data_IF_942341269298
#
_entry.id   IF_942341269298
#
_cell.length_a   1.000
_cell.length_b   1.000
_cell.length_c   1.000
_cell.angle_alpha   90.00
_cell.angle_beta   90.00
_cell.angle_gamma   90.00
#
_symmetry.space_group_name_H-M   'P 1'
#
loop_
_entity.id
_entity.type
_entity.pdbx_description
1 polymer ?
#
# COMPACT_ATOMS: atom_id res chain seq x y z
N UNK A 1 -25.29 -24.85 53.36
CA UNK A 1 -25.47 -23.80 53.91
C UNK A 1 -25.49 -22.23 53.21
N UNK A 2 -26.13 -21.96 52.90
CA UNK A 2 -26.26 -20.28 52.86
C UNK A 2 -25.32 -19.81 52.07
N UNK A 3 -26.24 -19.29 50.43
CA UNK A 3 -26.78 -18.34 50.12
C UNK A 3 -26.09 -16.50 50.53
N UNK A 4 -25.95 -16.01 49.81
CA UNK A 4 -26.00 -14.76 49.56
C UNK A 4 -26.06 -14.03 48.39
N UNK A 5 -27.38 -13.72 47.59
CA UNK A 5 -27.82 -13.03 46.63
C UNK A 5 -27.14 -11.24 47.05
N UNK A 6 -26.91 -10.61 46.28
CA UNK A 6 -26.84 -9.17 46.47
C UNK A 6 -27.21 -8.55 45.43
N UNK A 7 -28.54 -8.21 45.10
CA UNK A 7 -29.05 -7.34 43.98
C UNK A 7 -28.53 -5.78 44.67
N UNK A 8 -28.08 -5.13 43.35
CA UNK A 8 -27.96 -3.58 43.54
C UNK A 8 -28.53 -3.13 42.11
N UNK A 9 -29.50 -2.75 41.63
CA UNK A 9 -30.54 -1.76 41.64
C UNK A 9 -30.14 -0.64 40.41
N UNK A 10 -30.67 -0.70 39.69
CA UNK A 10 -30.89 0.66 38.37
C UNK A 10 -31.15 2.36 39.33
N UNK A 11 -30.70 3.25 39.07
CA UNK A 11 -30.97 4.58 38.82
C UNK A 11 -30.80 5.26 38.08
N UNK A 12 -32.08 5.55 37.36
CA UNK A 12 -31.60 6.36 36.21
C UNK A 12 -31.76 8.24 36.57
N UNK A 13 -30.83 9.01 36.32
CA UNK A 13 -31.11 10.32 36.39
C UNK A 13 -30.86 11.12 34.80
N UNK A 14 -32.18 11.45 34.32
CA UNK A 14 -32.64 12.53 33.50
C UNK A 14 -32.22 13.97 33.92
N UNK A 15 -31.64 14.75 33.18
CA UNK A 15 -31.44 15.88 33.35
C UNK A 15 -31.34 16.58 32.58
N UNK A 16 -32.55 17.01 31.62
CA UNK A 16 -32.78 18.17 30.56
C UNK A 16 -32.25 19.65 30.90
N UNK A 17 -31.89 20.34 30.29
CA UNK A 17 -31.71 21.84 30.34
C UNK A 17 -31.53 22.19 28.71
N UNK A 18 -32.42 22.81 28.37
CA UNK A 18 -32.55 23.57 26.66
C UNK A 18 -31.98 25.13 27.18
N UNK A 19 -31.31 25.58 26.67
CA UNK A 19 -31.30 27.19 26.60
C UNK A 19 -30.91 27.74 24.81
N UNK A 20 -31.78 28.10 23.79
CA UNK A 20 -31.70 28.81 23.03
C UNK A 20 -31.20 30.14 23.18
N UNK A 21 -30.40 30.78 22.21
CA UNK A 21 -29.58 32.05 22.18
C UNK A 21 -29.74 31.75 20.27
N UNK A 22 -30.54 32.80 19.94
CA UNK A 22 -30.46 33.58 18.71
C UNK A 22 -29.57 34.67 18.41
N UNK A 23 -28.80 34.72 17.77
CA UNK A 23 -28.57 36.04 17.40
C UNK A 23 -28.37 35.73 15.83
N UNK A 24 -28.84 36.49 15.20
CA UNK A 24 -28.94 37.43 14.20
C UNK A 24 -27.47 37.85 12.84
N UNK A 25 -28.23 37.52 11.61
CA UNK A 25 -27.37 38.29 10.56
C UNK A 25 -26.96 39.70 10.69
N UNK A 26 -25.62 39.92 9.92
CA UNK A 26 -25.45 40.94 9.47
C UNK A 26 -24.46 40.73 7.78
N UNK A 27 -24.96 40.88 7.41
CA UNK A 27 -25.07 41.11 6.25
C UNK A 27 -23.83 42.37 5.61
N UNK A 28 -22.70 42.32 5.13
CA UNK A 28 -21.95 43.39 4.73
C UNK A 28 -21.86 42.94 2.98
N UNK A 29 -21.93 44.01 2.29
CA UNK A 29 -21.95 43.56 1.06
C UNK A 29 -20.40 44.30 0.29
N UNK A 30 -19.98 43.62 -0.93
CA UNK A 30 -19.34 44.77 -1.63
C UNK A 30 -18.22 45.73 -1.57
N UNK A 31 -16.99 45.15 -2.29
CA UNK A 31 -16.05 45.32 -2.95
C UNK A 31 -15.61 44.70 -3.93
N UNK A 32 -15.91 45.44 -4.91
CA UNK A 32 -15.27 45.07 -6.21
C UNK A 32 -13.81 45.60 -6.39
N UNK A 33 -12.82 44.89 -6.32
CA UNK A 33 -11.64 45.19 -7.08
C UNK A 33 -10.94 44.62 -8.06
N UNK A 34 -11.01 45.51 -8.95
CA UNK A 34 -10.56 45.08 -10.71
C UNK A 34 -9.09 44.61 -10.39
N UNK A 35 -9.20 43.88 -11.47
CA UNK A 35 -7.36 43.29 -11.97
C UNK A 35 -6.18 44.46 -12.15
N UNK A 36 -5.94 44.44 -11.51
CA UNK A 36 -4.49 45.19 -11.65
C UNK A 36 -3.43 44.40 -12.85
N UNK A 37 -3.43 44.90 -14.25
CA UNK A 37 -2.41 44.70 -15.03
C UNK A 37 -1.00 44.33 -14.64
N UNK A 38 -0.87 43.04 -15.17
CA UNK A 38 0.28 42.78 -15.51
C UNK A 38 1.30 43.55 -16.24
N UNK A 39 2.67 44.15 -15.75
CA UNK A 39 3.58 44.65 -16.11
C UNK A 39 4.20 43.42 -17.53
N UNK A 40 3.96 43.83 -18.76
CA UNK A 40 4.47 43.14 -20.21
C UNK A 40 6.18 43.27 -19.79
N UNK A 41 7.09 42.09 -19.62
CA UNK A 41 8.03 42.11 -19.89
C UNK A 41 8.66 42.44 -21.62
N UNK A 42 9.49 43.00 -21.54
CA UNK A 42 10.28 43.44 -22.71
C UNK A 42 11.00 42.10 -23.42
N UNK A 43 10.37 42.05 -25.01
CA UNK A 43 11.41 40.51 -25.25
C UNK A 43 12.73 40.42 -25.30
N UNK A 44 13.26 38.99 -24.97
CA UNK A 44 14.16 38.73 -24.69
C UNK A 44 15.17 39.04 -25.90
N UNK A 45 15.47 39.37 -26.80
CA UNK A 45 16.60 39.39 -28.34
C UNK A 45 17.49 38.58 -27.55
N UNK A 46 17.66 37.28 -28.58
CA UNK A 46 18.10 36.11 -28.82
C UNK A 46 19.56 36.53 -29.64
N UNK A 47 20.68 37.05 -28.74
CA UNK A 47 21.83 36.97 -29.35
C UNK A 47 22.66 35.48 -29.45
N UNK A 48 22.92 35.08 -30.43
CA UNK A 48 23.54 34.15 -31.02
C UNK A 48 24.99 34.18 -30.18
N UNK A 49 25.55 32.99 -30.08
CA UNK A 49 26.54 32.31 -30.47
C UNK A 49 27.85 32.20 -29.18
N UNK A 50 27.84 31.84 -28.20
CA UNK A 50 28.48 30.93 -27.40
C UNK A 50 28.97 29.88 -27.42
N UNK A 51 29.98 29.14 -28.70
CA UNK A 51 30.14 27.75 -28.42
C UNK A 51 30.60 27.77 -27.15
N UNK A 52 29.94 26.96 -25.91
CA UNK A 52 30.28 26.33 -24.87
C UNK A 52 31.39 25.52 -24.93
N UNK A 53 32.17 25.43 -24.60
CA UNK A 53 33.20 23.99 -24.43
C UNK A 53 32.77 22.81 -24.17
N UNK A 54 32.66 21.91 -24.55
CA UNK A 54 31.82 20.50 -24.31
C UNK A 54 32.58 20.00 -23.59
N UNK A 55 32.17 20.51 -22.23
CA UNK A 55 32.22 19.19 -20.63
C UNK A 55 32.09 17.68 -21.37
N UNK A 56 32.87 17.06 -21.07
CA UNK A 56 32.36 15.32 -21.97
C UNK A 56 31.45 14.95 -20.86
N UNK A 57 30.43 15.69 -20.34
CA UNK A 57 28.90 14.92 -19.69
C UNK A 57 28.53 14.04 -21.11
N UNK A 58 28.70 12.83 -20.70
CA UNK A 58 27.95 11.80 -21.66
C UNK A 58 26.21 12.26 -21.38
N UNK A 59 25.40 12.74 -22.40
CA UNK A 59 24.55 12.63 -22.13
C UNK A 59 23.66 11.39 -22.62
N UNK A 60 23.01 11.19 -21.24
CA UNK A 60 22.10 9.28 -21.51
C UNK A 60 21.58 9.53 -22.98
N UNK A 61 22.09 8.91 -23.98
CA UNK A 61 21.60 8.72 -25.26
C UNK A 61 19.87 8.07 -25.06
N UNK A 62 19.26 8.13 -25.87
CA UNK A 62 18.20 7.49 -25.52
C UNK A 62 18.11 6.34 -25.66
N UNK A 63 17.64 5.93 -24.14
CA UNK A 63 17.62 4.68 -23.60
C UNK A 63 17.56 3.59 -24.76
N UNK A 64 17.58 3.09 -25.27
CA UNK A 64 17.30 1.91 -26.08
C UNK A 64 16.32 0.98 -25.56
N UNK A 65 15.42 0.55 -26.80
CA UNK A 65 14.19 -0.47 -26.18
C UNK A 65 14.91 -1.60 -25.23
N UNK A 66 16.22 -2.04 -25.83
CA UNK A 66 16.86 -2.78 -24.87
C UNK A 66 17.78 -2.80 -23.46
N UNK A 67 17.23 -1.25 -22.96
CA UNK A 67 18.04 -1.35 -22.13
C UNK A 67 17.23 -2.15 -20.69
N UNK A 68 17.98 -2.90 -19.84
CA UNK A 68 17.27 -3.39 -18.54
C UNK A 68 16.73 -2.20 -17.70
N UNK A 69 16.42 -0.69 -17.95
CA UNK A 69 15.57 0.56 -17.67
C UNK A 69 14.48 0.44 -18.21
N UNK A 70 14.33 0.24 -19.64
CA UNK A 70 13.50 0.53 -20.92
C UNK A 70 12.09 -1.04 -20.65
N UNK A 71 12.78 -2.24 -20.07
CA UNK A 71 11.83 -3.04 -19.53
C UNK A 71 11.36 -2.61 -18.26
N UNK A 72 11.20 -1.46 -18.56
CA UNK A 72 10.50 -1.04 -17.33
C UNK A 72 9.19 -1.34 -17.40
N UNK A 73 8.28 -2.45 -16.87
CA UNK A 73 6.91 -3.54 -16.60
C UNK A 73 6.01 -1.97 -16.67
N UNK A 74 5.32 -1.94 -17.84
CA UNK A 74 3.91 -1.23 -17.40
C UNK A 74 3.20 -1.44 -16.72
N UNK A 75 2.41 -0.47 -15.93
CA UNK A 75 2.22 -0.59 -14.57
C UNK A 75 0.66 -1.31 -15.17
N UNK A 76 0.63 -2.17 -13.91
CA UNK A 76 -0.64 -3.31 -14.13
C UNK A 76 -1.24 -3.38 -12.60
N UNK A 77 -2.43 -3.59 -12.54
CA UNK A 77 -2.71 -4.46 -11.78
C UNK A 77 -2.66 -5.62 -10.95
N UNK A 78 -2.50 -5.83 -9.66
CA UNK A 78 -2.19 -6.86 -9.40
C UNK A 78 -3.34 -7.85 -9.46
N UNK A 79 -3.34 -8.95 -10.24
CA UNK A 79 -4.27 -10.14 -10.41
C UNK A 79 -4.09 -11.82 -9.34
N UNK A 80 -2.83 -11.72 -9.40
CA UNK A 80 -2.82 -13.31 -8.84
C UNK A 80 -1.37 -12.94 -8.37
N UNK A 81 -1.74 -13.90 -6.78
CA UNK A 81 -0.17 -14.50 -6.20
C UNK A 81 0.27 -15.40 -5.75
N UNK A 82 1.78 -15.59 -5.89
CA UNK A 82 1.90 -17.24 -5.50
C UNK A 82 2.81 -16.91 -5.20
N UNK A 83 2.99 -17.89 -3.63
CA UNK A 83 4.20 -17.93 -2.85
C UNK A 83 4.43 -19.83 -2.61
N UNK A 84 5.24 -20.27 -3.36
CA UNK A 84 5.41 -21.33 -3.42
C UNK A 84 5.59 -22.39 -1.89
N UNK A 85 6.69 -21.18 -1.11
CA UNK A 85 6.78 -21.77 0.16
C UNK A 85 5.84 -21.88 0.74
N UNK A 86 4.97 -20.30 1.16
CA UNK A 86 3.75 -21.04 2.04
C UNK A 86 2.30 -21.62 1.39
N UNK A 87 2.49 -22.13 -0.03
CA UNK A 87 1.58 -22.46 -0.60
C UNK A 87 0.57 -21.90 -0.88
N UNK A 88 0.96 -20.44 -1.41
CA UNK A 88 -0.40 -19.75 -1.97
C UNK A 88 -0.70 -19.95 -3.20
N UNK A 89 -1.61 -20.19 -3.36
CA UNK A 89 -1.68 -19.81 -5.06
C UNK A 89 -3.22 -18.92 -5.06
N UNK A 90 -3.62 -17.70 -5.08
CA UNK A 90 -4.81 -17.12 -5.04
C UNK A 90 -5.24 -15.82 -5.77
N UNK A 91 -6.40 -15.33 -6.15
CA UNK A 91 -6.41 -14.39 -6.86
C UNK A 91 -6.28 -13.46 -5.94
N UNK A 92 -6.38 -12.19 -6.57
CA UNK A 92 -6.50 -10.99 -5.79
C UNK A 92 -7.16 -10.21 -5.99
N UNK A 93 -8.38 -9.79 -5.51
CA UNK A 93 -8.96 -8.60 -5.79
C UNK A 93 -9.00 -6.97 -5.15
N UNK A 94 -9.68 -6.14 -5.56
CA UNK A 94 -9.58 -4.71 -5.24
C UNK A 94 -10.60 -4.55 -4.12
N UNK A 95 -9.71 -4.12 -2.94
CA UNK A 95 -10.38 -3.19 -1.78
C UNK A 95 -10.16 -1.88 -1.77
N UNK A 96 -10.94 -1.34 -0.91
CA UNK A 96 -10.29 0.45 -0.63
C UNK A 96 -9.58 0.42 0.93
N UNK A 97 -9.12 1.58 0.95
CA UNK A 97 -8.56 1.98 2.47
C UNK A 97 -9.53 3.19 2.97
N UNK A 98 -10.52 3.40 3.32
CA UNK A 98 -11.70 3.53 3.65
C UNK A 98 -11.43 4.73 5.04
N UNK A 99 -11.17 5.99 5.03
CA UNK A 99 -10.62 6.75 6.80
C UNK A 99 -9.28 6.42 7.52
N UNK A 100 -8.80 5.60 6.53
CA UNK A 100 -7.19 4.99 7.06
C UNK A 100 -7.42 3.87 7.66
N UNK A 101 -9.17 2.98 7.32
CA UNK A 101 -8.89 1.40 7.60
C UNK A 101 -9.29 0.50 6.09
N UNK A 102 -8.27 -0.35 6.53
CA UNK A 102 -8.57 -1.43 4.90
C UNK A 102 -9.56 -2.10 5.14
N UNK A 103 -10.19 -2.09 4.02
CA UNK A 103 -11.19 -3.34 3.77
C UNK A 103 -10.24 -4.33 3.69
N UNK A 104 -11.56 -5.58 4.44
CA UNK A 104 -10.96 -7.16 4.62
C UNK A 104 -11.00 -7.74 3.28
N UNK A 105 -10.38 -9.02 2.86
CA UNK A 105 -10.81 -9.41 1.87
C UNK A 105 -12.10 -10.11 2.07
N UNK A 106 -12.87 -10.21 0.80
CA UNK A 106 -14.12 -11.17 0.71
C UNK A 106 -14.41 -12.16 1.25
N UNK A 107 -13.25 -13.43 1.18
CA UNK A 107 -13.36 -14.51 1.78
C UNK A 107 -11.95 -15.07 2.09
N UNK A 108 -12.14 -16.67 2.71
CA UNK A 108 -10.82 -17.33 2.91
C UNK A 108 -9.57 -17.01 2.06
N UNK A 109 -10.09 -17.60 0.30
CA UNK A 109 -8.75 -17.75 -0.51
C UNK A 109 -8.65 -17.07 -1.38
N UNK A 110 -8.73 -15.58 -1.19
CA UNK A 110 -8.55 -14.18 -1.74
C UNK A 110 -7.87 -13.62 -1.06
N UNK A 111 -6.98 -12.92 -1.54
CA UNK A 111 -6.20 -11.87 -1.49
C UNK A 111 -6.57 -10.33 -1.48
N UNK A 112 -6.49 -9.34 -0.99
CA UNK A 112 -7.52 -7.51 -1.20
C UNK A 112 -6.27 -7.00 -1.85
N UNK A 113 -5.81 -6.02 -2.67
CA UNK A 113 -5.25 -5.11 -2.87
C UNK A 113 -5.71 -3.89 -2.64
N UNK A 114 -4.91 -2.65 -2.71
CA UNK A 114 -5.79 -1.30 -2.21
C UNK A 114 -4.91 -0.59 -3.34
N UNK A 115 -5.60 0.24 -4.09
CA UNK A 115 -5.26 1.38 -5.56
C UNK A 115 -4.67 2.01 -4.78
N UNK A 116 -5.03 2.48 -3.74
CA UNK A 116 -3.66 3.97 -2.78
C UNK A 116 -2.97 3.76 -2.51
N UNK A 117 -2.24 2.31 -2.92
CA UNK A 117 -0.81 1.86 -2.56
C UNK A 117 -0.52 1.73 -4.25
N UNK A 118 1.18 1.43 -4.17
CA UNK A 118 1.39 1.27 -6.23
C UNK A 118 1.04 0.15 -6.20
N UNK A 119 1.23 -0.13 -7.48
CA UNK A 119 0.75 -0.78 -8.81
C UNK A 119 1.97 -1.67 -9.17
N UNK A 120 1.65 -2.88 -9.84
CA UNK A 120 2.65 -3.45 -10.57
C UNK A 120 3.75 -2.98 -11.14
N UNK A 121 5.08 -2.78 -11.59
CA UNK A 121 5.79 -2.31 -12.28
C UNK A 121 6.00 -1.16 -11.56
N UNK A 122 5.59 -0.14 -11.29
CA UNK A 122 5.93 1.28 -10.23
C UNK A 122 6.78 1.32 -9.62
N UNK A 123 7.56 2.35 -8.57
CA UNK A 123 8.01 2.32 -7.63
C UNK A 123 7.04 2.34 -6.64
N UNK A 124 7.21 2.07 -5.62
CA UNK A 124 6.52 1.87 -4.37
C UNK A 124 5.85 0.89 -3.82
N UNK A 125 5.03 0.29 -2.96
CA UNK A 125 4.93 -0.71 -1.57
C UNK A 125 3.70 -0.92 -2.96
N UNK A 126 3.53 -2.52 -3.16
CA UNK A 126 2.30 -3.27 -3.49
C UNK A 126 1.73 -3.41 -1.80
N UNK A 127 0.64 -3.05 -1.55
CA UNK A 127 0.17 -3.32 -0.27
C UNK A 127 -0.58 -5.01 -0.22
N UNK A 128 -0.57 -5.80 0.22
CA UNK A 128 -1.46 -6.80 0.08
C UNK A 128 -2.16 -7.25 1.75
N UNK A 129 -3.43 -7.62 1.60
CA UNK A 129 -3.78 -8.14 2.90
C UNK A 129 -4.36 -9.49 2.56
N UNK A 130 -4.70 -10.18 3.46
CA UNK A 130 -5.14 -11.67 3.51
C UNK A 130 -5.82 -12.34 4.74
N UNK A 131 -6.47 -13.49 5.06
CA UNK A 131 -7.01 -13.81 6.36
C UNK A 131 -5.79 -14.78 6.90
N UNK A 132 -5.36 -14.81 8.13
CA UNK A 132 -5.17 -16.02 8.59
C UNK A 132 -5.66 -17.26 9.06
N UNK A 133 -6.79 -17.08 8.97
CA UNK A 133 -8.16 -18.12 9.37
C UNK A 133 -9.21 -17.33 9.08
N UNK A 134 -10.11 -18.29 8.87
CA UNK A 134 -11.58 -17.85 8.35
C UNK A 134 -13.03 -18.80 9.90
N UNK A 135 -13.64 -17.90 9.80
CA UNK A 135 -14.48 -18.30 10.73
C UNK A 135 -15.53 -20.04 9.82
N UNK A 136 -15.42 -20.97 10.51
CA UNK A 136 -15.60 -22.38 10.02
C UNK A 136 -15.21 -22.91 8.81
N UNK A 137 -13.79 -22.11 8.54
CA UNK A 137 -12.38 -22.65 7.58
C UNK A 137 -11.80 -22.78 7.97
N UNK A 138 -11.23 -22.59 9.00
CA UNK A 138 -9.92 -22.94 9.59
C UNK A 138 -8.80 -21.70 8.97
N UNK A 139 -7.61 -22.50 9.17
CA UNK A 139 -6.65 -21.88 7.73
C UNK A 139 -6.67 -21.11 6.36
N UNK A 140 -6.56 -20.35 6.34
CA UNK A 140 -6.85 -19.14 5.13
C UNK A 140 -5.29 -19.04 4.66
N UNK A 141 -5.72 -17.98 3.38
CA UNK A 141 -4.86 -17.90 2.56
C UNK A 141 -3.12 -17.46 2.85
N UNK A 142 -3.36 -16.77 3.76
CA UNK A 142 -1.57 -16.14 4.45
C UNK A 142 -1.73 -16.73 5.89
N UNK A 143 -2.31 -18.35 6.12
CA UNK A 143 -2.06 -18.56 7.25
C UNK A 143 -0.30 -19.02 7.54
N UNK A 144 0.44 -19.33 6.23
CA UNK A 144 1.56 -20.16 6.20
C UNK A 144 2.55 -18.84 5.99
N UNK A 145 2.31 -17.34 5.85
CA UNK A 145 3.17 -16.35 5.68
C UNK A 145 4.10 -16.24 6.76
N UNK A 146 3.98 -16.49 7.78
CA UNK A 146 5.05 -16.98 9.27
C UNK A 146 6.01 -17.78 8.99
N UNK A 147 5.98 -18.88 8.06
CA UNK A 147 6.74 -19.46 8.02
C UNK A 147 7.82 -19.34 6.55
N UNK A 148 7.51 -17.50 6.30
CA UNK A 148 8.57 -17.36 5.53
C UNK A 148 9.72 -16.59 6.16
N UNK A 149 10.71 -16.47 5.18
CA UNK A 149 12.09 -16.11 5.90
C UNK A 149 12.96 -15.31 4.59
N UNK A 150 13.55 -14.22 4.77
CA UNK A 150 14.57 -13.90 3.80
C UNK A 150 15.01 -14.54 2.27
N UNK A 151 15.15 -13.89 1.67
CA UNK A 151 14.71 -14.57 0.34
C UNK A 151 14.23 -15.15 -0.19
N UNK A 152 12.94 -15.92 0.30
CA UNK A 152 11.67 -16.28 -0.35
C UNK A 152 10.90 -15.79 -1.47
N UNK A 153 10.58 -16.20 -2.26
CA UNK A 153 10.18 -15.39 -3.41
C UNK A 153 8.74 -15.57 -3.79
N UNK A 154 8.17 -14.19 -3.44
CA UNK A 154 6.76 -13.81 -3.52
C UNK A 154 6.45 -13.59 -5.17
N UNK A 155 5.71 -13.83 -6.27
CA UNK A 155 5.45 -13.80 -7.68
C UNK A 155 3.98 -13.40 -7.33
N UNK A 156 3.94 -12.24 -8.12
CA UNK A 156 2.70 -11.67 -8.21
C UNK A 156 2.67 -11.29 -10.12
N UNK A 157 0.81 -11.45 -10.29
CA UNK A 157 1.00 -11.74 -11.98
C UNK A 157 0.01 -10.19 -11.93
N UNK A 158 0.07 -9.23 -13.00
CA UNK A 158 -1.19 -7.74 -13.50
C UNK A 158 -1.80 -8.72 -14.49
N UNK A 159 -2.38 -7.61 -14.39
CA UNK A 159 -3.77 -7.69 -15.13
C UNK A 159 -3.08 -7.85 -17.00
N UNK A 160 -2.15 -7.31 -17.45
CA UNK A 160 -1.43 -7.72 -18.37
C UNK A 160 -0.68 -9.21 -18.51
N UNK A 161 -1.02 -9.75 -17.54
CA UNK A 161 -0.28 -11.40 -18.10
C UNK A 161 1.45 -11.60 -17.30
N UNK A 162 2.29 -10.02 -17.11
CA UNK A 162 3.54 -9.81 -16.68
C UNK A 162 3.56 -10.17 -15.15
N UNK A 163 4.49 -10.75 -15.12
CA UNK A 163 4.68 -11.65 -13.70
C UNK A 163 6.43 -10.94 -13.21
N UNK A 164 6.05 -9.94 -12.02
CA UNK A 164 6.82 -9.69 -10.81
C UNK A 164 7.44 -10.46 -9.62
N UNK A 165 8.12 -10.36 -9.74
CA UNK A 165 8.95 -11.61 -8.47
C UNK A 165 10.03 -10.92 -7.64
N UNK A 166 8.99 -10.79 -6.24
CA UNK A 166 9.80 -9.99 -5.44
C UNK A 166 11.03 -11.38 -4.34
N UNK A 167 11.35 -10.81 -3.67
CA UNK A 167 12.48 -11.47 -2.42
C UNK A 167 12.32 -10.74 -0.86
N UNK A 168 11.89 -11.99 -0.54
CA UNK A 168 11.57 -11.43 0.85
C UNK A 168 12.72 -11.20 1.72
N UNK A 169 12.32 -9.68 2.27
CA UNK A 169 13.24 -8.80 3.00
C UNK A 169 13.33 -9.30 4.76
N UNK A 170 12.55 -9.06 5.03
CA UNK A 170 11.75 -9.13 6.44
C UNK A 170 10.29 -10.08 7.15
N UNK A 171 10.31 -10.82 8.19
CA UNK A 171 9.08 -11.04 8.41
C UNK A 171 8.68 -10.58 9.75
N UNK A 172 7.68 -10.04 10.18
CA UNK A 172 7.77 -9.17 11.58
C UNK A 172 6.14 -9.51 12.41
N UNK A 173 6.17 -9.29 13.25
CA UNK A 173 5.03 -9.11 13.98
C UNK A 173 4.42 -7.69 14.35
N UNK A 174 3.69 -6.93 14.08
CA UNK A 174 3.29 -6.04 15.34
C UNK A 174 2.22 -5.87 15.74
N UNK A 175 2.08 -5.27 17.09
CA UNK A 175 0.86 -5.20 18.10
C UNK A 175 -0.10 -3.94 17.38
N UNK A 176 -1.28 -4.20 17.49
CA UNK A 176 -2.33 -3.60 16.88
C UNK A 176 -2.13 -1.55 17.46
N UNK A 177 -1.44 -2.17 18.63
CA UNK A 177 -1.64 -0.61 19.40
C UNK A 177 -0.66 0.30 18.57
N UNK A 178 0.88 -0.66 18.44
CA UNK A 178 1.85 0.03 17.79
C UNK A 178 1.63 0.41 16.32
N UNK A 179 0.66 -0.21 15.24
CA UNK A 179 0.59 0.59 14.05
C UNK A 179 -0.48 1.23 13.82
N UNK A 180 -1.74 1.83 15.86
CA UNK A 180 -2.54 2.51 15.18
C UNK A 180 -1.78 3.79 15.65
N UNK A 181 -1.06 4.10 16.88
CA UNK A 181 -0.77 5.21 17.43
C UNK A 181 0.87 5.69 17.30
N UNK A 182 1.87 4.34 16.97
CA UNK A 182 3.52 4.09 17.12
C UNK A 182 3.59 4.91 15.57
N UNK A 183 3.18 5.50 14.33
CA UNK A 183 3.39 5.55 13.03
C UNK A 183 3.71 4.45 12.50
N UNK A 184 4.18 3.11 12.89
CA UNK A 184 4.36 2.04 12.10
C UNK A 184 3.84 2.06 10.84
N UNK A 185 2.31 2.25 11.18
CA UNK A 185 1.92 1.66 9.54
C UNK A 185 1.78 2.34 8.72
N UNK A 186 2.80 3.87 8.96
CA UNK A 186 3.32 3.94 7.45
C UNK A 186 4.42 3.52 7.07
N UNK A 187 5.53 3.29 8.41
CA UNK A 187 6.45 2.53 7.76
C UNK A 187 6.02 0.90 6.97
N UNK A 188 4.71 0.38 7.62
CA UNK A 188 4.59 -0.74 6.53
C UNK A 188 4.05 -0.73 5.41
N UNK A 189 2.75 0.35 5.49
CA UNK A 189 2.20 0.65 4.10
C UNK A 189 2.46 1.51 3.37
N UNK A 190 3.15 2.26 4.19
CA UNK A 190 3.16 4.13 3.07
C UNK A 190 4.17 3.80 1.56
N UNK A 191 4.68 4.45 1.04
CA UNK A 191 5.21 4.73 -0.53
C UNK A 191 6.78 4.42 0.24
N UNK A 192 7.86 3.41 -0.92
CA UNK A 192 8.72 3.31 -0.86
C UNK A 192 9.54 3.90 -2.26
N UNK A 193 11.10 4.21 -1.63
CA UNK A 193 11.33 4.34 -2.96
C UNK A 193 12.31 3.55 -3.99
N UNK A 194 12.10 2.13 -3.86
CA UNK A 194 12.16 1.38 -4.42
C UNK A 194 10.86 0.49 -4.65
N UNK A 195 10.54 -0.75 -5.81
CA UNK A 195 9.63 -1.32 -6.10
C UNK A 195 9.69 -2.41 -4.91
N UNK A 196 8.42 -2.27 -4.11
CA UNK A 196 8.41 -2.60 -2.77
C UNK A 196 6.92 -4.07 -2.60
N UNK A 197 6.64 -5.31 -1.87
CA UNK A 197 5.81 -6.07 -1.51
C UNK A 197 5.35 -6.05 -0.42
N UNK A 198 4.12 -5.72 0.34
CA UNK A 198 4.09 -5.89 1.80
C UNK A 198 2.51 -6.71 1.87
N UNK A 199 3.00 -8.05 2.70
CA UNK A 199 2.07 -8.62 2.95
C UNK A 199 1.57 -8.66 3.96
N UNK A 200 0.13 -8.58 4.42
CA UNK A 200 -0.62 -7.93 5.97
C UNK A 200 -1.32 -9.39 6.61
N UNK A 201 -1.23 -10.00 7.51
CA UNK A 201 -2.29 -10.40 7.72
C UNK A 201 -2.65 -10.13 9.64
N UNK A 202 -3.51 -11.18 10.00
CA UNK A 202 -3.45 -11.13 11.58
C UNK A 202 -3.10 -12.00 12.17
N UNK A 203 -2.30 -12.12 13.48
CA UNK A 203 -1.11 -12.55 13.73
C UNK A 203 -1.27 -12.33 15.37
N UNK A 204 -0.61 -12.69 16.05
CA UNK A 204 -0.21 -13.10 17.86
C UNK A 204 -1.25 -13.95 17.83
N UNK A 205 -1.44 -13.32 19.20
CA UNK A 205 -2.68 -13.91 20.34
C UNK A 205 -4.23 -13.49 19.79
N UNK A 206 -5.34 -13.82 19.92
CA UNK A 206 -6.55 -13.59 19.64
C UNK A 206 -6.99 -13.87 20.73
N UNK A 207 -7.77 -12.34 20.63
CA UNK A 207 -8.88 -12.15 22.09
C UNK A 207 -9.93 -12.47 21.89
N UNK A 208 -10.61 -13.52 22.54
CA UNK A 208 -12.07 -13.85 22.35
C UNK A 208 -13.05 -13.07 22.98
N UNK A 209 -12.71 -11.98 24.01
CA UNK A 209 -13.67 -11.17 24.48
C UNK A 209 -14.27 -10.33 23.29
N UNK A 210 -12.72 -9.60 22.33
CA UNK A 210 -13.73 -8.52 21.63
C UNK A 210 -13.39 -9.19 20.42
N UNK A 211 -13.13 -10.36 20.09
CA UNK A 211 -13.07 -11.70 18.77
C UNK A 211 -12.15 -11.31 17.61
N UNK A 212 -11.08 -10.33 17.99
CA UNK A 212 -9.82 -9.92 17.39
C UNK A 212 -8.62 -10.89 18.00
N UNK A 213 -7.69 -10.40 16.40
CA UNK A 213 -6.23 -10.33 17.02
C UNK A 213 -5.56 -9.19 17.42
N UNK A 214 -4.65 -9.48 18.28
CA UNK A 214 -4.14 -8.35 18.97
C UNK A 214 -2.80 -7.68 18.16
N UNK A 215 -2.78 -8.92 16.94
CA UNK A 215 -1.54 -8.11 16.35
C UNK A 215 -1.56 -8.39 14.58
N UNK A 216 -0.65 -7.83 13.68
CA UNK A 216 -0.34 -8.40 12.98
C UNK A 216 1.52 -8.66 12.24
N UNK A 217 0.75 -9.98 11.15
CA UNK A 217 2.02 -10.01 10.64
C UNK A 217 1.86 -9.60 9.47
N UNK A 218 3.48 -9.06 9.00
CA UNK A 218 3.68 -7.86 8.08
C UNK A 218 5.02 -8.93 7.17
N UNK A 219 5.04 -9.35 5.81
CA UNK A 219 6.14 -9.53 5.58
C UNK A 219 6.80 -8.27 4.49
N UNK A 220 7.94 -7.97 4.45
CA UNK A 220 8.57 -7.10 3.12
C UNK A 220 9.05 -8.23 2.10
N UNK A 221 9.08 -7.56 0.87
CA UNK A 221 9.57 -8.13 -0.08
C UNK A 221 10.43 -6.90 -0.89
N UNK A 222 11.53 -7.14 -2.03
CA UNK A 222 12.10 -6.02 -2.78
C UNK A 222 11.88 -7.28 -3.90
N UNK A 223 11.65 -6.34 -4.78
CA UNK A 223 11.73 -6.32 -6.40
C UNK A 223 13.13 -7.27 -6.91
N UNK A 224 12.70 -8.32 -7.35
CA UNK A 224 13.86 -9.00 -7.89
C UNK A 224 13.80 -8.77 -9.63
N UNK A 225 14.77 -8.49 -10.36
CA UNK A 225 14.82 -8.12 -11.36
C UNK A 225 15.19 -9.05 -12.57
N UNK A 226 14.56 -9.35 -13.44
CA UNK A 226 14.65 -10.83 -14.56
C UNK A 226 16.26 -10.69 -14.97
N UNK A 227 17.00 -11.58 -14.99
CA UNK A 227 17.98 -11.80 -15.36
C UNK A 227 17.96 -11.20 -16.79
N UNK A 228 19.40 -10.29 -17.32
CA UNK A 228 19.63 -10.11 -18.41
C UNK A 228 19.00 -10.86 -19.47
N UNK A 229 18.55 -10.66 -20.61
CA UNK A 229 18.33 -11.63 -22.02
C UNK A 229 19.57 -11.89 -22.32
N UNK A 230 19.91 -13.37 -22.38
CA UNK A 230 21.37 -13.92 -23.46
C UNK A 230 20.85 -13.66 -24.79
N UNK A 231 22.03 -12.85 -25.55
CA UNK A 231 21.79 -12.62 -26.71
C UNK A 231 21.48 -14.32 -27.32
N UNK A 232 20.50 -14.28 -28.17
CA UNK A 232 20.23 -15.41 -29.24
C UNK A 232 21.22 -15.73 -29.72
N UNK A 233 22.15 -16.51 -29.71
CA UNK A 233 23.07 -17.47 -30.40
C UNK A 233 22.63 -17.57 -31.52
N UNK A 234 22.72 -16.27 -32.93
CA UNK A 234 22.53 -17.00 -33.72
C UNK A 234 23.09 -17.77 -34.39
N UNK A 235 22.21 -19.09 -34.60
CA UNK A 235 22.75 -20.08 -35.50
C UNK A 235 23.48 -20.00 -36.70
N UNK A 236 24.70 -19.69 -36.88
CA UNK A 236 25.84 -18.89 -37.87
C UNK A 236 25.25 -20.47 -39.24
N UNK A 237 25.03 -19.73 -40.03
CA UNK A 237 24.98 -20.09 -41.28
C UNK A 237 25.87 -20.86 -41.98
#
# INVERSE_FOLDING_TARGET
MKTLLTKFSRRSLIATTAMAGSARLAFAQDEQSTPESTPSQPPIESTTTGEMPSSGALRPGPVGEDSPLARASNPSDPVNIVVEKAGINATIEQQNIVEGVMSNPSGPWVVAWYPQTATLGEQGNVVLAGHVDFWNVGPSVFFNVRDLVEGDEIVLTGENDETFTYAVDWVETFLMEDLTTGGVLEDVTGHTDTRSVTLITCGGEFDYVNGEYLSRMVVRGSFVPPPPATPDSTPGA
#
